data_IF_105266340253
#
_entry.id   IF_105266340253
#
_cell.length_a   1.000
_cell.length_b   1.000
_cell.length_c   1.000
_cell.angle_alpha   90.00
_cell.angle_beta   90.00
_cell.angle_gamma   90.00
#
_symmetry.space_group_name_H-M   'P 1'
#
loop_
_entity.id
_entity.type
_entity.pdbx_description
1 polymer ?
#
# COMPACT_ATOMS: atom_id res chain seq x y z
N UNK A 1 -4.81 12.56 16.96
CA UNK A 1 -5.53 12.81 15.91
C UNK A 1 -4.58 12.37 15.28
N UNK A 2 -5.00 11.44 13.91
CA UNK A 2 -4.12 10.54 12.79
C UNK A 2 -5.05 11.85 11.22
N UNK A 3 -3.38 12.41 11.03
CA UNK A 3 -4.03 13.24 9.94
C UNK A 3 -3.62 12.65 8.60
N UNK A 4 -4.26 12.62 7.65
CA UNK A 4 -3.77 12.23 5.99
C UNK A 4 -3.85 13.25 4.81
N UNK A 5 -2.72 13.62 4.72
CA UNK A 5 -2.43 14.92 4.21
C UNK A 5 -2.01 14.49 2.48
N UNK A 6 -3.17 14.77 1.50
CA UNK A 6 -3.26 14.67 0.17
C UNK A 6 -2.58 15.74 -0.47
N UNK A 7 -1.17 16.07 -1.31
CA UNK A 7 -1.16 17.31 -1.93
C UNK A 7 -1.10 16.95 -3.37
N UNK A 8 -2.17 17.38 -4.04
CA UNK A 8 -1.81 17.78 -6.00
C UNK A 8 -2.15 16.12 -6.29
N UNK A 9 -3.47 15.77 -5.29
CA UNK A 9 -3.57 14.45 -5.87
C UNK A 9 -5.40 14.67 -6.00
N UNK A 10 -6.16 13.79 -6.95
CA UNK A 10 -7.73 13.62 -7.28
C UNK A 10 -8.35 13.47 -6.11
N UNK A 11 -9.79 14.48 -5.98
CA UNK A 11 -10.27 13.94 -5.48
C UNK A 11 -10.70 12.19 -4.65
N UNK A 12 -11.49 11.79 -5.88
CA UNK A 12 -11.84 10.60 -5.87
C UNK A 12 -10.55 9.49 -5.79
N UNK A 13 -8.99 9.64 -6.09
CA UNK A 13 -7.65 8.96 -5.69
C UNK A 13 -7.70 9.35 -4.10
N UNK A 14 -8.51 10.61 -3.72
CA UNK A 14 -7.59 11.07 -2.12
C UNK A 14 -8.61 9.48 -1.36
N UNK A 15 -10.13 9.72 -2.16
CA UNK A 15 -11.31 9.18 -1.26
C UNK A 15 -10.73 7.26 -1.25
N UNK A 16 -10.57 7.00 -2.66
CA UNK A 16 -9.60 5.70 -2.49
C UNK A 16 -8.74 5.65 -1.71
N UNK A 17 -8.07 5.95 -1.38
CA UNK A 17 -6.64 5.58 -0.23
C UNK A 17 -7.18 5.92 1.03
N UNK A 18 -8.14 6.50 1.55
CA UNK A 18 -8.66 7.02 2.62
C UNK A 18 -9.64 5.70 2.84
N UNK A 19 -10.51 5.15 1.93
CA UNK A 19 -11.07 3.96 2.53
C UNK A 19 -10.23 2.80 2.39
N UNK A 20 -9.53 2.55 1.71
CA UNK A 20 -8.36 1.63 1.61
C UNK A 20 -7.70 1.31 3.31
N UNK A 21 -7.13 2.57 3.31
CA UNK A 21 -7.07 2.58 5.20
C UNK A 21 -7.31 2.99 6.17
N UNK A 22 -8.94 2.68 6.13
CA UNK A 22 -9.74 2.84 6.94
C UNK A 22 -10.64 1.77 6.86
N UNK A 23 -10.73 0.54 6.22
CA UNK A 23 -11.44 -0.25 5.67
C UNK A 23 -13.14 -0.06 5.51
N UNK A 24 -13.10 1.57 5.21
CA UNK A 24 -14.35 2.12 4.55
C UNK A 24 -14.69 1.98 2.86
N UNK A 25 -15.68 2.30 2.44
CA UNK A 25 -16.40 2.64 1.40
C UNK A 25 -16.56 3.81 1.00
N UNK A 26 -16.64 4.32 -0.29
CA UNK A 26 -17.51 5.89 -0.81
C UNK A 26 -18.44 5.38 -1.77
N UNK A 27 -19.56 5.78 -1.80
CA UNK A 27 -20.20 6.12 -3.56
C UNK A 27 -20.95 7.29 -3.55
N UNK A 28 -21.07 7.76 -4.51
CA UNK A 28 -22.55 8.96 -4.75
C UNK A 28 -23.57 7.90 -5.63
N UNK A 29 -24.66 8.40 -4.38
CA UNK A 29 -26.20 8.14 -5.18
C UNK A 29 -26.76 8.91 -6.03
N UNK A 30 -27.88 8.23 -6.63
CA UNK A 30 -28.85 8.78 -7.56
C UNK A 30 -28.79 10.24 -7.34
N UNK A 31 -28.85 10.90 -6.05
CA UNK A 31 -29.04 12.41 -5.56
C UNK A 31 -27.69 12.72 -5.58
N UNK A 32 -26.80 12.01 -5.57
CA UNK A 32 -25.80 13.73 -6.20
C UNK A 32 -24.93 13.44 -4.66
N UNK A 33 -25.55 12.67 -3.39
CA UNK A 33 -24.92 13.15 -2.55
C UNK A 33 -23.66 11.82 -1.84
N UNK A 34 -22.29 12.28 -1.54
CA UNK A 34 -21.39 11.92 -0.76
C UNK A 34 -21.84 11.23 0.22
N UNK A 35 -21.60 9.88 -0.08
CA UNK A 35 -21.30 8.64 1.50
C UNK A 35 -20.15 8.16 1.87
N UNK A 36 -19.65 8.14 2.64
CA UNK A 36 -18.40 7.16 3.29
C UNK A 36 -18.44 6.79 4.38
N UNK A 37 -17.90 5.48 4.49
CA UNK A 37 -18.13 4.52 6.00
C UNK A 37 -17.83 3.62 5.50
N UNK A 38 -17.94 2.52 7.28
CA UNK A 38 -17.94 1.18 6.66
C UNK A 38 -18.84 0.62 5.95
N UNK A 39 -18.73 -0.21 5.39
CA UNK A 39 -19.80 -1.38 4.19
C UNK A 39 -20.89 -1.23 5.05
N UNK A 40 -21.18 -2.27 6.19
CA UNK A 40 -21.67 -2.37 6.63
C UNK A 40 -23.10 -0.80 7.44
N UNK A 41 -22.91 0.28 6.50
CA UNK A 41 -23.59 1.16 7.20
C UNK A 41 -24.37 1.00 6.21
N UNK A 42 -24.32 0.94 4.60
CA UNK A 42 -25.22 0.75 3.47
C UNK A 42 -25.68 -0.35 3.23
N UNK A 43 -26.45 -0.40 4.19
CA UNK A 43 -27.30 -1.79 3.72
C UNK A 43 -28.51 -1.94 2.65
N UNK A 44 -28.57 -2.78 1.71
CA UNK A 44 -29.60 -2.96 0.85
C UNK A 44 -31.15 -3.15 1.78
N UNK A 45 -32.30 -2.95 0.99
CA UNK A 45 -33.55 -3.10 1.94
C UNK A 45 -34.14 -4.17 1.85
N UNK A 46 -33.78 -5.39 1.40
CA UNK A 46 -34.00 -6.78 1.68
C UNK A 46 -33.34 -7.17 1.30
N UNK A 47 -33.35 -9.11 1.76
CA UNK A 47 -32.35 -9.72 1.65
C UNK A 47 -32.80 -10.84 0.13
N UNK A 48 -31.57 -11.15 -0.43
CA UNK A 48 -31.91 -11.98 -1.76
C UNK A 48 -31.90 -13.54 -1.31
N UNK A 49 -32.78 -14.29 -1.70
CA UNK A 49 -33.05 -15.72 -1.16
C UNK A 49 -33.52 -16.65 -2.69
N UNK A 50 -33.40 -17.86 -2.17
CA UNK A 50 -33.78 -18.25 -3.39
C UNK A 50 -35.23 -18.74 -4.04
N UNK A 51 -36.25 -17.25 -3.22
CA UNK A 51 -37.24 -17.32 -4.58
C UNK A 51 -37.81 -16.48 -5.45
N UNK A 52 -39.09 -17.12 -5.91
CA UNK A 52 -39.22 -17.35 -7.89
C UNK A 52 -38.77 -15.95 -8.48
N UNK A 53 -38.21 -15.03 -7.80
CA UNK A 53 -38.45 -13.65 -9.08
C UNK A 53 -36.92 -13.64 -9.57
N UNK A 54 -36.26 -13.77 -8.70
CA UNK A 54 -34.81 -13.88 -9.41
C UNK A 54 -34.02 -15.28 -9.56
N UNK A 55 -34.52 -16.33 -9.38
CA UNK A 55 -33.74 -17.61 -9.22
C UNK A 55 -33.44 -17.97 -10.68
N UNK A 56 -34.29 -17.82 -12.13
CA UNK A 56 -33.89 -18.36 -13.28
C UNK A 56 -32.82 -17.92 -14.13
N UNK A 57 -32.63 -16.31 -13.75
CA UNK A 57 -31.61 -15.22 -14.23
C UNK A 57 -30.62 -15.14 -13.73
N UNK A 58 -30.37 -15.60 -12.30
CA UNK A 58 -29.18 -15.50 -11.29
C UNK A 58 -27.96 -15.94 -12.34
N UNK A 59 -26.90 -15.51 -12.36
CA UNK A 59 -25.79 -16.35 -12.91
C UNK A 59 -24.11 -15.59 -11.50
N UNK A 60 -23.81 -16.97 -11.25
CA UNK A 60 -22.90 -17.01 -10.42
C UNK A 60 -21.12 -17.28 -11.15
N UNK A 61 -20.64 -16.69 -10.83
CA UNK A 61 -19.02 -16.47 -11.07
C UNK A 61 -18.13 -16.69 -9.77
N UNK A 62 -17.03 -17.23 -10.14
CA UNK A 62 -15.82 -17.40 -9.54
C UNK A 62 -14.96 -16.57 -10.56
N UNK A 63 -14.14 -15.77 -9.42
CA UNK A 63 -12.99 -14.90 -10.60
C UNK A 63 -11.92 -14.75 -9.09
N UNK A 64 -10.77 -15.09 -9.25
CA UNK A 64 -9.79 -14.87 -8.39
C UNK A 64 -8.74 -14.07 -9.08
N UNK A 65 -8.25 -12.98 -9.61
CA UNK A 65 -6.98 -12.88 -10.01
C UNK A 65 -6.29 -12.17 -9.25
N UNK A 66 -6.67 -11.23 -8.79
CA UNK A 66 -6.24 -10.69 -7.30
C UNK A 66 -5.94 -11.26 -6.48
N UNK A 67 -6.17 -12.55 -6.32
CA UNK A 67 -6.26 -13.40 -4.87
C UNK A 67 -4.87 -13.55 -4.32
N UNK A 68 -4.43 -13.44 -3.33
CA UNK A 68 -3.38 -13.40 -2.11
C UNK A 68 -3.28 -14.03 -0.75
N UNK A 69 -2.62 -14.37 -0.52
CA UNK A 69 -2.78 -15.14 1.07
C UNK A 69 -1.46 -14.99 1.37
N UNK A 70 -0.46 -13.61 0.83
CA UNK A 70 1.06 -13.17 1.10
C UNK A 70 0.82 -11.72 0.77
N UNK A 71 1.05 -10.67 1.14
CA UNK A 71 1.42 -9.30 0.71
C UNK A 71 2.52 -8.53 1.19
N UNK A 72 3.84 -8.29 0.09
CA UNK A 72 4.60 -8.07 0.64
C UNK A 72 4.19 -6.08 -0.14
N UNK A 73 4.81 -5.30 1.22
CA UNK A 73 4.82 -3.92 1.04
C UNK A 73 6.26 -3.40 0.59
N UNK A 74 7.01 -2.85 -0.47
CA UNK A 74 8.06 -2.15 -0.71
C UNK A 74 7.96 -0.59 0.07
N UNK A 75 7.92 -0.29 0.30
CA UNK A 75 8.01 1.02 1.05
C UNK A 75 8.54 2.34 0.84
N UNK A 76 8.55 3.35 1.03
CA UNK A 76 9.83 4.15 0.89
C UNK A 76 10.81 4.22 1.76
N UNK A 77 11.75 5.19 2.18
CA UNK A 77 12.15 5.02 3.44
C UNK A 77 12.22 5.56 4.54
N UNK A 78 12.64 4.84 5.83
CA UNK A 78 12.30 5.11 7.04
C UNK A 78 13.30 5.63 7.73
N UNK A 79 13.22 6.66 8.89
CA UNK A 79 13.94 6.97 9.67
C UNK A 79 14.61 6.19 10.65
N UNK A 80 15.81 6.11 11.06
CA UNK A 80 16.89 5.41 12.34
C UNK A 80 16.25 6.07 13.21
N UNK A 81 16.68 5.85 14.52
CA UNK A 81 17.25 6.43 15.41
C UNK A 81 18.32 6.96 15.49
N UNK A 82 18.59 8.17 16.00
CA UNK A 82 20.12 9.05 16.37
C UNK A 82 21.04 8.10 16.51
N UNK A 83 22.53 8.18 15.72
CA UNK A 83 23.14 7.44 16.00
C UNK A 83 24.48 7.93 15.90
N UNK A 84 25.41 7.60 15.90
CA UNK A 84 27.03 8.52 16.00
C UNK A 84 28.04 7.17 15.47
N UNK A 85 28.46 7.50 14.56
CA UNK A 85 29.38 7.29 13.79
C UNK A 85 30.89 7.76 13.86
N UNK A 86 32.00 6.98 14.06
CA UNK A 86 33.50 7.51 14.84
C UNK A 86 34.65 7.16 13.76
N UNK A 87 35.16 7.97 13.68
CA UNK A 87 36.29 7.66 12.39
C UNK A 87 37.82 8.61 13.25
N UNK A 88 38.95 8.35 12.97
CA UNK A 88 39.81 8.38 13.49
C UNK A 88 40.85 9.03 12.19
N UNK A 89 40.91 10.37 12.26
CA UNK A 89 42.01 11.03 10.70
C UNK A 89 43.33 9.78 10.60
N UNK A 90 43.63 9.99 9.69
CA UNK A 90 44.81 9.51 8.76
C UNK A 90 45.81 10.93 8.56
N UNK A 91 45.32 11.96 8.46
CA UNK A 91 45.89 13.08 7.41
C UNK A 91 45.90 12.73 5.96
N UNK A 92 45.28 11.97 5.20
CA UNK A 92 45.09 11.84 3.96
C UNK A 92 43.70 11.94 3.43
N UNK A 93 42.77 11.24 3.97
CA UNK A 93 41.47 11.31 3.76
C UNK A 93 40.47 12.22 3.99
N UNK A 94 39.53 12.54 3.37
CA UNK A 94 38.54 13.60 3.06
C UNK A 94 37.32 13.18 2.92
N UNK A 95 37.25 12.16 2.38
CA UNK A 95 35.61 11.65 2.63
C UNK A 95 35.18 10.19 3.53
N UNK A 96 34.44 10.21 4.85
CA UNK A 96 33.92 9.68 5.23
C UNK A 96 33.02 8.89 4.85
N UNK A 97 32.45 7.62 5.54
CA UNK A 97 31.51 6.88 4.80
C UNK A 97 30.52 6.28 6.27
N UNK A 98 29.62 6.76 6.26
CA UNK A 98 28.20 6.19 7.67
C UNK A 98 27.98 4.95 7.36
N UNK A 99 27.26 4.29 7.63
CA UNK A 99 26.23 2.94 7.97
C UNK A 99 25.08 3.49 7.47
N UNK A 100 24.40 4.27 7.49
CA UNK A 100 23.13 4.70 6.51
C UNK A 100 23.07 5.67 6.06
N UNK A 101 22.50 6.11 4.99
CA UNK A 101 22.55 7.29 4.39
C UNK A 101 21.67 8.28 5.25
N UNK A 102 22.09 9.83 4.85
CA UNK A 102 21.54 10.26 5.82
C UNK A 102 20.30 11.27 5.48
N UNK A 103 19.37 11.30 6.23
CA UNK A 103 17.86 11.69 6.12
C UNK A 103 17.98 13.52 6.62
N UNK A 104 18.78 13.58 7.46
CA UNK A 104 18.38 15.09 7.85
C UNK A 104 20.31 15.46 8.11
N UNK A 105 19.98 17.01 8.36
CA UNK A 105 21.33 18.05 8.37
C UNK A 105 22.06 16.89 9.90
N UNK A 106 23.21 17.01 9.80
CA UNK A 106 23.97 15.73 10.72
C UNK A 106 24.70 17.16 11.72
N UNK A 107 24.91 16.62 12.62
CA UNK A 107 26.18 17.26 13.64
C UNK A 107 27.42 16.34 13.69
N UNK A 108 28.48 17.19 12.98
CA UNK A 108 30.21 17.06 13.76
C UNK A 108 30.99 17.52 14.46
N UNK A 109 31.87 16.66 15.39
CA UNK A 109 32.55 17.17 16.03
C UNK A 109 34.23 16.68 15.71
N UNK A 110 34.60 17.76 15.69
CA UNK A 110 36.63 17.11 15.20
C UNK A 110 37.55 17.19 17.03
N UNK A 111 37.79 16.33 17.61
CA UNK A 111 37.93 16.35 18.47
C UNK A 111 37.41 16.80 19.57
N UNK A 112 36.38 16.37 19.59
CA UNK A 112 35.29 16.71 20.52
C UNK A 112 35.01 18.77 20.47
N UNK A 113 35.47 18.98 19.62
CA UNK A 113 34.96 20.70 18.99
C UNK A 113 33.83 20.52 18.09
N UNK A 114 32.81 21.33 17.90
CA UNK A 114 32.01 21.18 16.83
C UNK A 114 32.44 21.93 15.60
N UNK A 115 31.93 21.27 14.58
CA UNK A 115 32.71 21.93 13.23
C UNK A 115 31.33 21.67 12.79
N UNK A 116 31.45 22.80 11.35
CA UNK A 116 30.46 23.22 10.39
C UNK A 116 30.08 22.42 9.45
N UNK A 117 28.34 22.22 8.85
CA UNK A 117 28.50 21.05 8.04
C UNK A 117 27.11 21.21 7.74
N UNK A 118 27.26 21.45 6.44
CA UNK A 118 26.44 22.45 5.05
C UNK A 118 25.99 21.14 3.74
N UNK A 119 25.10 21.62 2.95
CA UNK A 119 24.97 20.70 1.80
C UNK A 119 25.79 20.94 0.52
N UNK A 120 26.73 19.51 0.59
CA UNK A 120 27.17 19.89 -0.68
C UNK A 120 26.88 20.37 -2.20
N UNK A 121 27.30 21.10 -2.67
CA UNK A 121 27.30 21.96 -3.87
C UNK A 121 26.28 23.11 -3.76
N UNK A 122 25.45 23.21 -2.38
CA UNK A 122 24.05 24.60 -2.63
C UNK A 122 24.12 25.21 -1.15
N UNK A 123 24.72 24.76 -0.13
CA UNK A 123 25.32 25.16 1.01
C UNK A 123 26.17 26.21 1.28
N UNK A 124 26.30 26.47 2.60
CA UNK A 124 28.22 27.87 2.89
C UNK A 124 29.24 27.30 2.13
N UNK A 125 29.53 27.46 0.80
CA UNK A 125 31.24 26.76 0.84
C UNK A 125 32.12 26.98 1.59
N UNK A 126 32.11 28.01 2.74
CA UNK A 126 32.91 28.03 4.20
C UNK A 126 32.31 26.93 4.90
N UNK A 127 31.58 26.07 4.61
CA UNK A 127 31.49 24.99 5.66
C UNK A 127 32.82 24.02 6.01
N UNK A 128 32.95 23.36 6.91
CA UNK A 128 34.32 22.69 7.26
C UNK A 128 33.78 21.15 6.88
N UNK A 129 32.45 21.08 6.76
CA UNK A 129 32.41 19.40 6.45
C UNK A 129 31.30 19.81 5.22
N UNK A 130 30.78 18.94 4.30
CA UNK A 130 29.49 18.65 3.46
C UNK A 130 29.10 17.33 3.44
N UNK A 131 27.51 17.46 3.34
CA UNK A 131 26.85 16.13 3.30
C UNK A 131 25.77 16.17 2.33
N UNK A 132 25.00 15.04 2.10
CA UNK A 132 24.19 15.32 0.84
C UNK A 132 22.75 14.14 1.52
N UNK A 133 21.66 15.15 1.28
CA UNK A 133 20.25 13.80 1.57
C UNK A 133 20.48 12.43 0.79
N UNK A 134 20.16 11.45 1.42
CA UNK A 134 20.65 10.13 0.54
C UNK A 134 21.86 9.53 0.28
N UNK A 135 22.74 10.22 0.54
CA UNK A 135 24.24 9.77 0.80
C UNK A 135 24.45 9.05 1.72
N UNK A 136 25.65 8.26 1.59
CA UNK A 136 26.60 7.70 2.93
C UNK A 136 27.36 8.16 2.61
N UNK A 137 27.82 9.30 2.42
CA UNK A 137 29.37 10.15 2.37
C UNK A 137 29.21 11.39 3.20
N UNK A 138 29.98 11.58 3.66
CA UNK A 138 30.32 13.01 4.09
C UNK A 138 31.67 13.58 3.46
N UNK A 139 31.83 14.88 3.42
CA UNK A 139 33.15 15.16 2.64
C UNK A 139 33.68 16.55 3.56
N UNK A 140 35.18 16.38 3.48
CA UNK A 140 35.80 17.90 4.20
C UNK A 140 36.09 18.74 3.22
N UNK A 141 36.19 20.01 3.94
CA UNK A 141 36.17 20.93 2.86
C UNK A 141 37.88 20.52 2.35
N UNK A 142 37.88 20.88 1.33
CA UNK A 142 39.47 20.99 0.57
C UNK A 142 39.86 22.34 1.09
N UNK A 143 39.91 23.45 1.56
CA UNK A 143 40.22 24.46 2.17
C UNK A 143 40.60 24.52 3.01
N UNK A 144 40.07 23.52 4.27
CA UNK A 144 40.61 23.10 5.19
C UNK A 144 41.95 22.56 5.32
N UNK A 145 43.07 22.39 6.81
CA UNK A 145 43.49 21.10 6.72
C UNK A 145 42.76 20.12 7.05
N UNK A 146 43.72 19.08 6.05
CA UNK A 146 43.16 17.20 6.68
C UNK A 146 43.64 17.38 7.90
N UNK A 147 42.21 16.41 8.76
CA UNK A 147 42.03 16.17 9.78
C UNK A 147 43.39 15.24 10.36
N UNK A 148 44.08 15.07 11.69
CA UNK A 148 45.36 15.19 11.53
C UNK A 148 45.34 13.70 12.01
N UNK A 149 46.59 12.58 11.60
CA UNK A 149 46.57 11.29 12.40
C UNK A 149 45.79 11.24 13.87
N UNK A 150 44.88 9.88 14.23
CA UNK A 150 44.68 9.73 15.36
C UNK A 150 43.55 10.59 16.13
N UNK A 151 43.77 11.64 14.99
CA UNK A 151 41.87 12.95 15.48
C UNK A 151 41.26 12.42 15.68
N UNK A 152 40.40 12.49 16.59
CA UNK A 152 38.47 11.80 16.08
C UNK A 152 37.47 12.63 15.44
N UNK A 153 37.32 12.05 14.69
CA UNK A 153 35.95 12.78 14.20
C UNK A 153 34.68 11.77 14.39
N UNK A 154 33.37 12.56 15.20
CA UNK A 154 32.84 12.05 15.37
C UNK A 154 30.84 12.95 15.04
N UNK A 155 30.27 11.88 13.89
CA UNK A 155 29.16 12.31 13.41
C UNK A 155 28.18 12.05 14.22
N UNK A 156 27.01 12.75 14.51
CA UNK A 156 25.59 12.11 15.01
C UNK A 156 24.42 12.28 13.62
N UNK A 157 23.97 11.22 13.39
CA UNK A 157 22.99 12.07 12.39
C UNK A 157 22.14 11.38 12.51
N UNK A 158 20.91 11.20 11.98
CA UNK A 158 19.33 9.98 11.36
C UNK A 158 19.73 9.77 9.97
N UNK A 159 19.83 8.11 10.02
CA UNK A 159 19.80 7.18 9.12
C UNK A 159 18.54 6.82 8.26
N UNK A 160 18.48 6.65 6.66
CA UNK A 160 17.46 6.08 6.24
C UNK A 160 17.54 4.44 5.93
N UNK A 161 16.67 3.94 6.05
CA UNK A 161 16.72 2.49 5.35
C UNK A 161 15.26 2.19 4.60
N UNK A 162 15.74 1.11 3.66
CA UNK A 162 14.28 0.84 2.82
C UNK A 162 13.37 -0.12 4.05
N UNK A 163 11.86 0.95 3.38
CA UNK A 163 10.73 -0.51 4.49
C UNK A 163 10.53 -1.61 3.54
N UNK A 164 10.86 -2.69 4.29
CA UNK A 164 10.19 -3.83 3.45
C UNK A 164 9.40 -4.57 4.63
N UNK A 165 7.64 -4.80 4.47
CA UNK A 165 6.99 -5.48 5.37
C UNK A 165 5.81 -6.79 4.43
N UNK A 166 6.02 -7.28 4.97
CA UNK A 166 5.40 -8.77 5.03
C UNK A 166 3.83 -8.84 6.19
N UNK A 167 2.73 -9.27 5.64
CA UNK A 167 1.52 -9.50 5.56
C UNK A 167 1.48 -10.93 5.13
N UNK A 168 0.78 -11.85 6.30
CA UNK A 168 0.16 -13.62 5.96
C UNK A 168 -0.46 -13.96 6.11
N UNK A 169 -1.50 -14.41 5.66
CA UNK A 169 -2.91 -15.57 6.23
C UNK A 169 -2.60 -16.79 6.53
N UNK A 170 -1.93 -17.29 7.64
CA UNK A 170 -1.86 -18.64 7.76
C UNK A 170 -2.86 -19.42 7.63
N UNK A 171 -4.31 -19.19 8.04
CA UNK A 171 -5.10 -19.85 7.82
C UNK A 171 -5.63 -20.29 6.59
N UNK A 172 -5.49 -19.17 5.68
CA UNK A 172 -5.76 -19.50 4.59
C UNK A 172 -4.74 -19.67 3.31
N UNK A 173 -3.93 -19.89 3.85
CA UNK A 173 -2.59 -20.69 2.98
C UNK A 173 -2.90 -22.30 3.21
N UNK A 174 -3.53 -22.62 5.02
CA UNK A 174 -3.41 -23.75 4.85
C UNK A 174 -4.75 -24.49 4.11
N UNK A 175 -5.89 -24.02 4.04
CA UNK A 175 -6.78 -23.97 3.51
C UNK A 175 -6.98 -23.98 2.23
N UNK A 176 -6.04 -23.27 1.38
CA UNK A 176 -5.19 -23.35 -0.22
C UNK A 176 -4.62 -24.50 -0.11
N UNK A 177 -3.58 -24.87 0.83
CA UNK A 177 -2.90 -25.79 0.32
C UNK A 177 -3.67 -27.45 0.25
N UNK A 178 -4.69 -27.65 1.59
CA UNK A 178 -6.02 -28.59 1.67
C UNK A 178 -6.69 -28.69 -0.12
N UNK A 179 -7.20 -27.53 -0.45
CA UNK A 179 -7.98 -27.40 -1.44
C UNK A 179 -7.06 -27.76 -2.48
N UNK A 180 -5.81 -27.61 -2.79
CA UNK A 180 -4.71 -27.88 -4.19
C UNK A 180 -4.58 -29.23 -3.93
N UNK A 181 -4.09 -29.78 -2.75
CA UNK A 181 -3.44 -31.28 -2.61
C UNK A 181 -2.46 -31.06 -2.81
N UNK A 182 -1.69 -30.23 -3.45
CA UNK A 182 -0.14 -30.03 -3.93
C UNK A 182 0.35 -28.86 -3.65
N UNK A 183 1.49 -29.05 -3.19
CA UNK A 183 2.04 -27.08 -3.16
C UNK A 183 2.28 -26.69 -1.86
N UNK A 184 2.73 -25.06 -1.79
CA UNK A 184 2.89 -24.55 -0.71
C UNK A 184 1.46 -23.76 0.06
N UNK A 185 0.67 -24.06 -1.02
CA UNK A 185 -0.70 -23.30 -1.27
C UNK A 185 -0.81 -21.92 -1.15
N UNK A 186 0.52 -21.52 -1.42
CA UNK A 186 1.01 -19.62 -1.12
C UNK A 186 0.95 -19.02 -2.27
N UNK A 187 -0.28 -17.65 -2.48
CA UNK A 187 -0.14 -16.63 -3.56
C UNK A 187 0.44 -15.36 -2.81
N UNK A 188 1.26 -15.10 -3.59
CA UNK A 188 2.33 -14.09 -3.26
C UNK A 188 1.80 -12.30 -4.38
N UNK A 189 1.38 -11.71 -3.82
CA UNK A 189 1.86 -10.36 -4.55
C UNK A 189 2.54 -9.28 -3.97
N UNK A 190 3.23 -8.50 -4.57
CA UNK A 190 4.22 -7.19 -4.15
C UNK A 190 3.50 -6.22 -4.84
N UNK A 191 3.53 -5.28 -3.60
CA UNK A 191 2.94 -3.76 -3.98
C UNK A 191 4.15 -2.73 -3.48
N UNK A 192 4.28 -1.88 -4.54
CA UNK A 192 5.38 -0.23 -3.95
C UNK A 192 4.87 0.77 -3.35
N UNK A 193 4.80 1.56 -2.31
CA UNK A 193 4.53 2.64 -2.36
C UNK A 193 5.62 3.59 -1.46
N UNK A 194 5.92 4.40 -1.88
CA UNK A 194 7.32 4.97 -1.32
C UNK A 194 6.84 6.38 -1.13
N UNK A 195 5.54 6.46 -0.60
CA UNK A 195 4.88 7.60 0.19
C UNK A 195 5.12 6.82 1.79
N UNK A 196 5.28 5.58 2.02
CA UNK A 196 5.18 5.32 3.34
C UNK A 196 6.49 5.28 4.19
N UNK A 197 6.62 5.72 5.27
CA UNK A 197 7.42 6.52 6.09
C UNK A 197 7.89 6.18 7.31
N UNK A 198 7.06 4.58 7.46
CA UNK A 198 7.29 3.99 8.85
C UNK A 198 6.65 2.44 8.77
N UNK A 199 7.35 1.70 9.38
CA UNK A 199 7.11 0.48 9.08
C UNK A 199 5.91 -0.25 10.03
N UNK A 200 5.63 0.80 10.85
CA UNK A 200 4.28 0.27 11.13
C UNK A 200 3.34 0.86 10.36
N UNK A 201 2.87 1.97 9.38
CA UNK A 201 2.04 2.46 8.63
C UNK A 201 1.80 1.77 7.24
N UNK A 202 3.10 0.77 6.98
CA UNK A 202 3.30 -0.36 5.96
C UNK A 202 2.50 -1.26 6.46
N UNK A 203 2.56 -1.79 7.62
CA UNK A 203 2.20 -2.82 7.84
C UNK A 203 0.62 -2.85 8.01
N UNK A 204 0.06 -1.88 8.61
CA UNK A 204 -0.82 -1.37 8.33
C UNK A 204 -1.83 -1.93 7.25
N UNK A 205 -1.24 -1.09 5.97
CA UNK A 205 -1.37 -1.05 4.54
C UNK A 205 -1.36 -1.90 3.92
N UNK A 206 -0.10 -3.14 4.15
CA UNK A 206 -0.18 -4.86 4.25
C UNK A 206 -0.75 -5.26 4.99
N UNK A 207 -1.72 -5.23 5.81
CA UNK A 207 -2.83 -6.04 6.68
C UNK A 207 -4.40 -5.47 5.56
N UNK A 208 -4.57 -4.35 5.53
CA UNK A 208 -6.25 -3.74 5.00
C UNK A 208 -6.19 -4.38 3.28
N UNK A 209 -4.56 -4.55 2.47
CA UNK A 209 -4.37 -4.98 1.06
C UNK A 209 -5.04 -6.53 1.37
N UNK A 210 -3.98 -7.39 2.21
CA UNK A 210 -4.46 -8.70 2.93
C UNK A 210 -5.97 -9.27 2.66
N UNK A 211 -6.38 -8.49 3.69
CA UNK A 211 -7.75 -8.29 3.90
C UNK A 211 -8.73 -8.31 2.98
N UNK A 212 -8.39 -7.20 1.94
CA UNK A 212 -9.39 -7.22 0.95
C UNK A 212 -9.38 -8.49 -0.52
N UNK A 213 -7.94 -8.75 0.19
CA UNK A 213 -7.67 -9.46 -1.24
C UNK A 213 -7.58 -11.31 -1.36
N UNK A 214 -7.10 -11.48 0.50
CA UNK A 214 -7.33 -12.87 0.92
C UNK A 214 -8.53 -13.84 1.01
N UNK A 215 -9.87 -13.09 0.06
CA UNK A 215 -11.29 -13.53 0.00
C UNK A 215 -11.47 -13.79 -1.23
N UNK A 216 -11.96 -15.04 -1.75
CA UNK A 216 -12.32 -15.75 -2.68
C UNK A 216 -12.94 -15.11 -3.17
N UNK A 217 -12.90 -14.19 -4.64
CA UNK A 217 -13.81 -13.63 -5.24
C UNK A 217 -15.02 -13.99 -5.57
N UNK A 218 -16.24 -14.10 -5.44
CA UNK A 218 -17.58 -14.23 -6.12
C UNK A 218 -18.00 -13.20 -6.68
N UNK A 219 -18.94 -13.68 -7.39
CA UNK A 219 -19.81 -12.25 -8.42
C UNK A 219 -21.39 -12.90 -8.56
N UNK A 220 -22.63 -12.47 -8.25
CA UNK A 220 -23.74 -13.04 -8.39
C UNK A 220 -24.48 -11.97 -9.32
N UNK A 221 -25.14 -11.87 -10.43
CA UNK A 221 -25.85 -11.29 -11.33
C UNK A 221 -27.57 -11.76 -12.00
N UNK A 222 -28.08 -10.54 -11.52
CA UNK A 222 -29.73 -11.26 -11.59
C UNK A 222 -30.20 -10.04 -12.06
N UNK A 223 -31.23 -10.08 -12.53
CA UNK A 223 -32.27 -9.21 -12.94
C UNK A 223 -33.53 -8.92 -12.28
N UNK A 224 -34.16 -7.82 -11.77
CA UNK A 224 -34.77 -7.41 -11.12
C UNK A 224 -35.88 -6.64 -11.88
N UNK A 225 -37.41 -6.57 -11.94
CA UNK A 225 -38.25 -6.16 -12.22
C UNK A 225 -38.98 -5.16 -11.50
N UNK A 226 -39.41 -5.30 -9.82
CA UNK A 226 -40.23 -4.95 -9.09
C UNK A 226 -39.18 -4.55 -8.25
N UNK A 227 -38.37 -4.75 -7.56
CA UNK A 227 -37.68 -4.60 -6.44
C UNK A 227 -37.45 -2.85 -6.18
N UNK A 228 -37.64 -2.05 -5.64
CA UNK A 228 -37.20 -0.40 -5.35
C UNK A 228 -36.27 -0.38 -4.45
N UNK A 229 -35.37 0.68 -4.23
CA UNK A 229 -34.54 0.71 -2.63
C UNK A 229 -32.97 0.34 -3.39
N UNK A 230 -32.86 -0.98 -4.12
CA UNK A 230 -31.52 -0.60 -4.75
C UNK A 230 -30.90 0.19 -5.47
N UNK A 231 -29.18 0.66 -4.62
CA UNK A 231 -28.66 1.64 -5.59
C UNK A 231 -27.22 0.93 -5.32
N UNK A 232 -26.43 1.57 -6.23
CA UNK A 232 -25.05 1.05 -6.03
C UNK A 232 -24.55 1.29 -4.77
N UNK A 233 -23.34 1.02 -4.38
CA UNK A 233 -22.90 0.85 -3.28
C UNK A 233 -23.23 0.68 -1.63
N UNK A 234 -24.24 -0.70 -2.01
CA UNK A 234 -25.05 -1.26 -1.13
C UNK A 234 -24.72 -2.50 -0.76
N UNK A 235 -24.82 -2.90 0.55
CA UNK A 235 -24.71 -4.15 0.63
C UNK A 235 -25.83 -5.43 1.39
N UNK A 236 -26.00 -6.37 0.27
CA UNK A 236 -26.92 -7.44 0.20
C UNK A 236 -27.05 -8.42 0.84
N UNK A 237 -27.55 -9.42 1.55
CA UNK A 237 -27.67 -10.81 2.26
C UNK A 237 -27.89 -11.49 1.31
N UNK A 238 -27.01 -12.32 0.86
CA UNK A 238 -27.39 -13.25 -0.04
C UNK A 238 -27.14 -14.74 0.86
N UNK A 239 -28.64 -15.14 0.48
CA UNK A 239 -28.79 -16.64 0.76
C UNK A 239 -29.70 -17.67 -0.02
N UNK A 240 -29.11 -17.81 -0.81
CA UNK A 240 -29.31 -18.83 -2.38
C UNK A 240 -28.68 -20.04 -2.29
N UNK A 241 -28.76 -21.29 -1.09
CA UNK A 241 -27.91 -22.35 -0.74
C UNK A 241 -28.27 -23.37 -2.16
N UNK A 242 -28.89 -23.06 -3.05
CA UNK A 242 -29.11 -23.61 -4.85
C UNK A 242 -27.59 -23.37 -5.45
N UNK A 243 -27.26 -22.07 -5.22
CA UNK A 243 -26.27 -21.06 -5.87
C UNK A 243 -24.81 -21.43 -5.01
N UNK A 244 -24.65 -21.93 -3.63
CA UNK A 244 -23.32 -22.05 -3.20
C UNK A 244 -23.29 -21.00 -2.30
N UNK A 245 -23.90 -20.11 -2.23
CA UNK A 245 -24.60 -18.95 -1.46
C UNK A 245 -25.16 -19.03 0.11
N UNK A 246 -24.71 -18.88 1.55
CA UNK A 246 -25.25 -19.50 2.49
C UNK A 246 -25.32 -18.12 3.40
N UNK A 247 -26.11 -17.65 3.48
CA UNK A 247 -25.75 -16.01 4.03
C UNK A 247 -24.70 -15.43 4.02
N UNK A 248 -24.38 -15.36 2.73
CA UNK A 248 -22.97 -14.24 2.27
C UNK A 248 -23.46 -13.08 2.65
N UNK A 249 -23.04 -12.02 2.68
CA UNK A 249 -22.82 -10.46 2.47
C UNK A 249 -22.53 -10.23 1.22
N UNK A 250 -22.91 -9.78 -0.09
CA UNK A 250 -22.29 -9.06 -1.13
C UNK A 250 -22.25 -7.92 -1.50
N UNK A 251 -21.51 -7.08 -2.17
CA UNK A 251 -21.68 -5.64 -1.85
C UNK A 251 -22.08 -5.52 -3.85
N UNK A 252 -22.99 -4.30 -4.15
CA UNK A 252 -23.22 -4.01 -5.20
C UNK A 252 -22.44 -2.91 -5.91
N UNK A 253 -21.81 -3.37 -6.66
CA UNK A 253 -20.79 -2.41 -7.68
C UNK A 253 -21.32 -1.52 -8.38
N UNK A 254 -22.57 -2.34 -9.36
CA UNK A 254 -23.23 -1.73 -10.37
C UNK A 254 -24.97 -2.00 -10.28
N UNK A 255 -25.43 -1.11 -10.67
CA UNK A 255 -27.18 -1.28 -11.59
C UNK A 255 -27.18 -1.13 -12.64
N UNK A 256 -27.20 -1.44 -13.66
CA UNK A 256 -27.96 -1.20 -14.87
C UNK A 256 -28.93 -1.30 -15.29
N UNK A 257 -30.03 -0.45 -15.59
CA UNK A 257 -31.63 -0.08 -15.95
C UNK A 257 -31.62 0.34 -17.32
N UNK A 258 -32.80 -0.91 -17.90
CA UNK A 258 -32.90 -0.35 -18.99
C UNK A 258 -34.48 -0.47 -19.05
N UNK A 259 -34.99 0.45 -19.63
CA UNK A 259 -36.53 0.50 -20.26
C UNK A 259 -36.88 -0.05 -21.14
N UNK A 260 -37.69 -1.35 -20.88
CA UNK A 260 -38.50 -1.83 -22.50
C UNK A 260 -39.70 -1.52 -22.47
N UNK A 261 -40.43 -0.69 -22.78
CA UNK A 261 -41.92 -0.23 -23.33
C UNK A 261 -42.56 0.35 -22.43
N UNK A 262 -42.06 0.30 -21.07
CA UNK A 262 -42.47 0.97 -19.88
C UNK A 262 -42.21 0.14 -18.99
N UNK A 263 -41.25 -0.65 -19.04
CA UNK A 263 -40.67 -1.32 -17.59
C UNK A 263 -39.52 -1.05 -17.36
N UNK A 264 -39.51 -1.10 -16.21
CA UNK A 264 -37.81 -0.64 -15.90
C UNK A 264 -37.46 -2.15 -15.52
N UNK A 265 -36.56 -2.68 -16.61
CA UNK A 265 -35.60 -3.54 -15.78
C UNK A 265 -33.69 -2.84 -15.19
N UNK A 266 -33.78 -3.83 -13.95
CA UNK A 266 -32.92 -3.80 -13.12
C UNK A 266 -31.68 -5.10 -13.38
N UNK A 267 -30.68 -4.92 -13.82
CA UNK A 267 -29.50 -6.18 -13.74
C UNK A 267 -28.82 -5.86 -12.46
N UNK A 268 -28.68 -6.14 -11.84
CA UNK A 268 -27.80 -5.98 -10.59
C UNK A 268 -26.47 -6.82 -10.44
N UNK A 269 -25.65 -6.86 -10.26
CA UNK A 269 -24.73 -6.88 -9.97
C UNK A 269 -23.79 -7.10 -8.89
N UNK A 270 -23.61 -7.82 -8.36
CA UNK A 270 -23.59 -8.00 -6.75
C UNK A 270 -22.19 -8.58 -6.43
N UNK A 271 -21.00 -8.77 -5.63
CA UNK A 271 -19.79 -9.16 -5.51
C UNK A 271 -19.10 -9.59 -4.20
N UNK A 272 -18.50 -10.82 -3.88
CA UNK A 272 -17.92 -10.74 -2.84
C UNK A 272 -16.17 -10.92 -2.75
N UNK A 273 -15.62 -9.65 -1.83
CA UNK A 273 -14.30 -10.04 -2.31
C UNK A 273 -13.98 -9.43 -3.10
N UNK A 274 -12.15 -9.32 -3.66
CA UNK A 274 -11.66 -8.66 -4.66
C UNK A 274 -12.49 -8.99 -6.14
N UNK A 275 -12.92 -7.75 -6.58
CA UNK A 275 -14.35 -8.06 -7.58
C UNK A 275 -12.93 -7.55 -8.99
N UNK A 276 -13.02 -8.62 -9.58
CA UNK A 276 -12.15 -8.46 -10.85
C UNK A 276 -13.09 -7.53 -12.21
N UNK A 277 -12.78 -6.01 -11.44
CA UNK A 277 -13.59 -4.93 -12.50
C UNK A 277 -12.93 -5.57 -13.52
N UNK A 278 -14.07 -4.69 -14.91
CA UNK A 278 -14.44 -4.59 -16.10
C UNK A 278 -12.78 -4.23 -16.94
N UNK A 279 -13.20 -5.16 -18.00
CA UNK A 279 -11.91 -5.41 -18.99
C UNK A 279 -11.28 -3.99 -18.97
N UNK A 280 -11.99 -3.15 -19.14
CA UNK A 280 -11.78 -1.23 -19.20
C UNK A 280 -10.69 -0.76 -18.28
N UNK A 281 -11.17 -1.51 -16.81
CA UNK A 281 -10.74 -1.28 -15.76
C UNK A 281 -9.18 -1.95 -15.47
N UNK A 282 -9.39 -2.92 -16.02
CA UNK A 282 -7.94 -3.80 -16.25
C UNK A 282 -7.18 -2.87 -17.09
N UNK A 283 -7.50 -2.78 -18.80
CA UNK A 283 -6.70 -2.32 -19.26
C UNK A 283 -6.02 -0.57 -19.29
N UNK A 284 -7.36 -0.08 -18.27
CA UNK A 284 -7.21 1.31 -17.56
C UNK A 284 -5.74 1.12 -16.87
N UNK A 285 -5.78 0.43 -15.97
CA UNK A 285 -4.94 -0.30 -15.00
C UNK A 285 -3.29 -0.73 -15.57
N UNK A 286 -3.62 -0.92 -16.95
CA UNK A 286 -2.12 -1.13 -17.53
C UNK A 286 -2.17 0.28 -18.43
N UNK A 287 -2.90 1.20 -18.50
CA UNK A 287 -2.42 2.25 -19.04
C UNK A 287 -1.69 3.47 -18.08
N UNK A 288 -2.20 2.99 -16.78
CA UNK A 288 -1.68 3.54 -15.60
C UNK A 288 -0.15 2.95 -15.35
N UNK A 289 0.62 4.13 -15.60
CA UNK A 289 2.07 3.43 -15.11
C UNK A 289 2.18 3.46 -13.59
N UNK A 290 2.65 2.25 -13.23
CA UNK A 290 2.55 1.94 -11.64
C UNK A 290 2.90 3.13 -11.32
N UNK A 291 2.26 3.83 -10.25
CA UNK A 291 2.75 4.78 -9.44
C UNK A 291 4.26 5.07 -9.03
N UNK A 292 5.25 5.68 -9.89
CA UNK A 292 6.03 6.23 -9.68
C UNK A 292 5.45 7.18 -9.13
N UNK A 293 4.96 7.59 -7.41
CA UNK A 293 4.53 8.48 -6.71
C UNK A 293 6.25 8.93 -6.53
N UNK A 294 7.07 9.57 -7.28
CA UNK A 294 8.29 9.67 -6.68
C UNK A 294 8.38 11.70 -7.27
N UNK A 295 7.85 12.00 -6.85
CA UNK A 295 8.05 13.72 -6.69
C UNK A 295 9.09 13.85 -5.77
N UNK A 296 10.20 14.06 -6.24
CA UNK A 296 11.43 14.47 -5.96
C UNK A 296 12.78 14.28 -6.86
N UNK A 297 13.72 14.86 -7.22
CA UNK A 297 14.60 14.57 -8.33
C UNK A 297 15.95 13.72 -7.78
N UNK A 298 16.69 13.29 -8.66
CA UNK A 298 18.02 11.96 -7.77
C UNK A 298 17.78 11.44 -6.74
N UNK A 299 17.98 10.37 -7.39
CA UNK A 299 19.35 9.16 -7.63
C UNK A 299 18.75 8.06 -8.58
N UNK A 300 20.08 7.83 -8.67
CA UNK A 300 20.42 6.14 -10.05
C UNK A 300 19.87 5.32 -9.84
N UNK A 301 19.48 4.65 -10.71
CA UNK A 301 19.09 2.70 -10.79
C UNK A 301 20.09 2.49 -10.32
N UNK A 302 20.48 2.04 -9.56
CA UNK A 302 21.25 0.56 -9.25
C UNK A 302 20.26 -0.68 -8.64
N UNK A 303 20.03 -1.00 -9.24
CA UNK A 303 19.05 -2.08 -9.00
C UNK A 303 19.84 -3.46 -8.16
N UNK A 304 20.49 -3.50 -7.31
CA UNK A 304 21.12 -4.67 -6.86
C UNK A 304 19.97 -5.76 -6.40
N UNK A 305 20.38 -7.12 -6.87
CA UNK A 305 19.54 -7.97 -6.90
C UNK A 305 19.89 -9.07 -5.42
N UNK A 306 18.95 -8.43 -4.30
CA UNK A 306 18.86 -8.88 -3.11
C UNK A 306 18.18 -9.95 -2.97
N UNK A 307 18.87 -11.38 -2.60
CA UNK A 307 18.59 -12.47 -2.62
C UNK A 307 18.80 -12.42 -0.42
N UNK A 308 17.19 -12.29 -0.22
CA UNK A 308 16.92 -12.13 1.62
C UNK A 308 17.21 -14.30 1.62
N UNK A 309 18.22 -14.49 2.83
CA UNK A 309 18.02 -15.31 3.48
C UNK A 309 17.56 -14.94 4.60
N UNK A 310 15.67 -15.31 4.38
CA UNK A 310 14.87 -15.59 5.53
C UNK A 310 15.33 -16.83 7.01
N UNK A 311 15.36 -15.59 8.60
CA UNK A 311 15.75 -16.88 9.34
C UNK A 311 14.46 -16.44 10.14
N UNK A 312 13.91 -17.43 10.57
CA UNK A 312 12.38 -17.46 11.36
C UNK A 312 12.95 -17.49 12.88
N UNK A 313 12.64 -16.68 13.82
CA UNK A 313 12.64 -16.89 14.95
C UNK A 313 11.41 -17.29 15.71
N UNK A 314 11.38 -18.48 15.84
CA UNK A 314 10.12 -19.06 16.83
C UNK A 314 10.67 -19.06 18.12
N UNK A 315 10.04 -17.92 19.14
CA UNK A 315 9.80 -17.62 20.54
C UNK A 315 8.82 -19.23 21.19
N UNK A 316 9.29 -20.10 21.92
CA UNK A 316 8.38 -20.67 22.51
C UNK A 316 8.24 -19.98 23.51
#
# INVERSE_FOLDING_TARGET
MKEVVFAYVDSARALDKLAEVSDSHWHINDRKELSFGPMSLFTAPFDLTDIEEFADDAEAAIGNRDYRNKQYIRGGKAETLMRTDSWLGDAEQTTFVTGFPIAKEPTITVDAIAATIDLRGIGDPNADWFWAAGSTEITQNTSNPVVGSGVIIELTYVGLFDIIVLSTDSQEVARRKAIQGFGSGIVENVAKDTTLKTSAVAFQFAAGKLGRFAVEGRSLTWQSELQVGLEPGQSILVNMPSRGFDNVTMFIPEIETLDRGGRVIKTVRAVEGPDDGDWATWFGRLLTPAEDIAFRENIGEEEVLIILTSTEENWE
#
